data_IF_782228457778
#
_entry.id   IF_782228457778
#
_cell.length_a   1.000
_cell.length_b   1.000
_cell.length_c   1.000
_cell.angle_alpha   90.00
_cell.angle_beta   90.00
_cell.angle_gamma   90.00
#
_symmetry.space_group_name_H-M   'P 1'
#
loop_
_entity.id
_entity.type
_entity.pdbx_description
1 polymer ?
#
# COMPACT_ATOMS: atom_id res chain seq x y z
N UNK A 1 -3.48 -18.56 -2.92
CA UNK A 1 -3.40 -17.13 -1.77
C UNK A 1 -2.30 -17.68 -1.09
N UNK A 2 -1.27 -17.05 -0.88
CA UNK A 2 -0.05 -16.81 -0.21
C UNK A 2 0.13 -15.75 0.83
N UNK A 3 0.40 -15.93 1.65
CA UNK A 3 0.99 -14.88 2.64
C UNK A 3 2.18 -15.11 3.97
N UNK A 4 2.87 -14.31 3.65
CA UNK A 4 4.22 -14.26 4.64
C UNK A 4 3.87 -13.48 5.81
N UNK A 5 4.12 -13.42 6.81
CA UNK A 5 4.11 -12.68 7.87
C UNK A 5 4.97 -12.27 8.87
N UNK A 6 5.39 -11.49 8.90
CA UNK A 6 6.84 -10.83 9.49
C UNK A 6 6.36 -9.88 11.16
N UNK A 7 5.41 -9.48 11.07
CA UNK A 7 4.82 -9.07 12.47
C UNK A 7 3.15 -9.02 12.37
N UNK A 8 2.82 -9.64 13.21
CA UNK A 8 1.07 -10.18 13.23
C UNK A 8 0.68 -8.63 13.63
N UNK A 9 -0.44 -8.38 12.96
CA UNK A 9 -1.77 -7.08 13.60
C UNK A 9 -1.64 -7.48 15.07
N UNK A 10 -1.82 -6.47 15.87
CA UNK A 10 -2.23 -6.17 17.28
C UNK A 10 -3.30 -6.96 17.58
N UNK A 11 -3.78 -8.08 18.51
CA UNK A 11 -5.18 -8.59 18.79
C UNK A 11 -6.38 -7.30 18.53
N UNK A 12 -7.20 -7.79 17.80
CA UNK A 12 -8.66 -6.74 17.31
C UNK A 12 -8.03 -5.72 16.82
N UNK A 13 -7.10 -5.80 16.00
CA UNK A 13 -6.62 -4.38 15.31
C UNK A 13 -7.67 -4.19 14.36
N UNK A 14 -8.20 -2.55 14.26
CA UNK A 14 -8.86 -2.23 13.15
C UNK A 14 -8.19 -2.32 12.35
N UNK A 15 -8.87 -2.49 10.91
CA UNK A 15 -8.02 -2.39 9.74
C UNK A 15 -8.81 -1.56 8.40
N UNK A 16 -7.60 -0.80 7.91
CA UNK A 16 -8.45 -0.07 6.61
C UNK A 16 -7.06 -0.38 5.65
N UNK A 17 -8.08 -0.71 5.14
CA UNK A 17 -7.58 -0.66 3.24
C UNK A 17 -7.30 0.73 2.22
N UNK A 18 -6.75 0.70 1.34
CA UNK A 18 -6.33 1.98 0.56
C UNK A 18 -6.48 1.21 -0.87
N UNK A 19 -7.29 2.28 -1.50
CA UNK A 19 -7.53 2.38 -2.77
C UNK A 19 -7.80 3.62 -4.05
N UNK A 20 -7.40 3.50 -4.87
CA UNK A 20 -7.27 5.14 -5.71
C UNK A 20 -6.81 4.65 -6.64
N UNK A 21 -6.33 5.81 -7.60
CA UNK A 21 -5.77 6.07 -9.31
C UNK A 21 -4.34 5.59 -9.08
N UNK A 22 -4.30 5.28 -10.39
CA UNK A 22 -2.92 5.24 -10.87
C UNK A 22 -2.84 6.11 -11.31
N UNK A 23 -1.37 6.72 -11.74
CA UNK A 23 -0.71 7.66 -11.66
C UNK A 23 -1.29 8.55 -13.00
N UNK A 24 -1.54 7.67 -13.95
CA UNK A 24 -2.28 8.36 -15.53
C UNK A 24 -3.78 9.42 -14.54
N UNK A 25 -4.28 8.64 -13.87
CA UNK A 25 -5.49 9.12 -13.55
C UNK A 25 -5.41 10.78 -12.17
N UNK A 26 -4.59 10.38 -11.52
CA UNK A 26 -3.58 11.21 -10.93
C UNK A 26 -3.69 12.77 -11.04
N UNK A 27 -4.53 13.69 -10.44
CA UNK A 27 -3.97 15.44 -10.92
C UNK A 27 -2.85 15.58 -11.32
N UNK A 28 -1.79 15.39 -10.30
CA UNK A 28 -0.55 15.64 -10.38
C UNK A 28 0.18 14.80 -11.42
N UNK A 29 -0.48 13.21 -12.11
CA UNK A 29 0.17 12.64 -12.60
C UNK A 29 1.18 11.72 -12.21
N UNK A 30 2.64 11.63 -12.85
CA UNK A 30 3.75 11.01 -12.31
C UNK A 30 4.85 11.84 -11.70
N UNK A 31 4.32 13.06 -11.86
CA UNK A 31 5.06 14.35 -10.86
C UNK A 31 4.68 14.46 -9.10
N UNK A 32 4.67 13.65 -8.73
CA UNK A 32 4.72 13.65 -6.95
C UNK A 32 5.53 14.96 -6.25
N UNK A 33 6.11 15.41 -6.87
CA UNK A 33 7.16 16.44 -6.05
C UNK A 33 6.63 17.74 -6.29
N UNK A 34 5.55 17.57 -7.44
CA UNK A 34 4.93 19.29 -7.67
C UNK A 34 4.07 19.80 -6.49
N UNK A 35 3.63 21.04 -6.59
CA UNK A 35 2.80 21.26 -5.13
C UNK A 35 1.45 20.96 -4.92
N UNK A 36 1.01 20.40 -5.89
CA UNK A 36 -0.53 19.29 -6.12
C UNK A 36 0.00 17.69 -5.55
N UNK A 37 1.48 17.41 -5.83
CA UNK A 37 1.70 16.09 -5.52
C UNK A 37 2.03 16.22 -4.09
N UNK A 38 3.05 17.17 -3.79
CA UNK A 38 3.33 17.41 -2.32
C UNK A 38 2.12 17.75 -1.51
N UNK A 39 1.21 18.49 -1.76
CA UNK A 39 -0.17 18.75 -0.88
C UNK A 39 -0.90 17.35 -0.91
N UNK A 40 -1.21 16.27 -1.85
CA UNK A 40 -1.91 15.34 -1.76
C UNK A 40 -1.26 14.39 -0.68
N UNK A 41 -0.03 14.32 -0.88
CA UNK A 41 0.55 13.54 0.41
C UNK A 41 0.92 13.95 1.55
N UNK A 42 0.49 15.02 1.70
CA UNK A 42 0.55 15.94 2.82
C UNK A 42 -0.58 15.62 3.36
N UNK A 43 -1.34 15.50 3.12
CA UNK A 43 -3.27 15.60 3.14
C UNK A 43 -3.50 13.77 3.67
N UNK A 44 -2.70 12.87 2.47
CA UNK A 44 -3.25 11.59 2.90
C UNK A 44 -2.54 11.41 4.29
N UNK A 45 -0.93 11.86 4.55
CA UNK A 45 -0.53 11.11 6.23
C UNK A 45 -1.45 12.24 7.03
N UNK A 46 -2.09 12.99 6.76
CA UNK A 46 -3.06 13.26 7.96
C UNK A 46 -4.05 12.63 8.20
N UNK A 47 -4.31 12.39 7.47
CA UNK A 47 -5.64 11.73 6.98
C UNK A 47 -5.29 9.83 7.72
N UNK A 48 -4.32 9.27 7.13
CA UNK A 48 -3.61 7.99 7.98
C UNK A 48 -3.09 8.51 9.56
N UNK A 49 -2.81 9.35 9.91
CA UNK A 49 -2.91 9.72 11.36
C UNK A 49 -3.58 10.01 11.93
N UNK A 50 -4.95 10.46 11.86
CA UNK A 50 -6.06 10.76 11.90
C UNK A 50 -6.58 9.20 12.51
N UNK A 51 -6.98 8.49 11.29
CA UNK A 51 -7.14 6.83 11.54
C UNK A 51 -6.75 5.67 12.59
N UNK A 52 -4.87 6.36 12.46
CA UNK A 52 -4.18 5.55 13.49
C UNK A 52 -4.47 5.85 15.13
N UNK A 53 -4.87 7.41 15.50
CA UNK A 53 -5.72 8.15 16.51
C UNK A 53 -6.61 7.84 16.89
N UNK A 54 -7.40 7.16 15.97
CA UNK A 54 -8.70 6.54 16.09
C UNK A 54 -9.07 5.08 16.37
N UNK A 55 -7.75 4.56 16.38
CA UNK A 55 -7.79 2.69 16.90
C UNK A 55 -7.54 2.35 15.61
N UNK A 56 -7.27 2.52 14.06
CA UNK A 56 -7.15 1.43 13.22
C UNK A 56 -5.50 1.63 12.83
N UNK A 57 -4.90 0.41 13.31
CA UNK A 57 -3.42 -0.23 13.35
C UNK A 57 -3.28 -1.28 12.30
N UNK A 58 -3.89 -1.94 11.53
CA UNK A 58 -3.39 -2.77 10.07
C UNK A 58 -3.82 -1.84 9.07
N UNK A 59 -2.72 -1.39 8.20
CA UNK A 59 -3.00 -1.05 7.09
C UNK A 59 -2.90 -1.88 5.82
N UNK A 60 -3.39 -1.88 4.71
CA UNK A 60 -3.57 -2.52 3.57
C UNK A 60 -3.10 -2.01 2.19
N UNK A 61 -2.00 -2.25 1.45
CA UNK A 61 -1.88 -1.59 0.42
C UNK A 61 -2.13 -2.98 -0.81
N UNK A 62 -2.67 -2.26 -1.72
CA UNK A 62 -3.18 -2.95 -3.15
C UNK A 62 -1.35 -3.43 -3.94
N UNK A 63 -0.37 -2.65 -3.48
CA UNK A 63 0.72 -2.54 -3.84
C UNK A 63 1.25 -2.21 -5.64
N UNK A 64 -0.67 -1.64 -6.39
CA UNK A 64 -0.42 -0.96 -7.28
C UNK A 64 0.65 0.31 -7.63
N UNK A 65 0.97 1.24 -8.69
CA UNK A 65 1.39 2.42 -8.76
C UNK A 65 0.49 2.92 -8.71
N UNK A 66 0.96 4.69 -7.98
CA UNK A 66 -0.11 6.14 -7.48
C UNK A 66 -0.47 5.59 -6.01
N UNK A 67 -1.59 5.82 -5.58
CA UNK A 67 -2.12 5.54 -4.48
C UNK A 67 -1.71 4.43 -3.24
N UNK A 68 -1.58 3.33 -4.47
CA UNK A 68 -1.05 1.95 -3.41
C UNK A 68 0.35 2.26 -2.73
N UNK A 69 1.02 2.93 -3.76
CA UNK A 69 2.09 2.85 -3.23
C UNK A 69 2.67 3.71 -2.06
N UNK A 70 2.20 5.06 -2.71
CA UNK A 70 2.47 6.42 -1.76
C UNK A 70 2.01 5.84 -0.63
N UNK A 71 0.65 5.65 -0.24
CA UNK A 71 0.01 4.87 0.79
C UNK A 71 0.84 4.21 1.66
N UNK A 72 1.74 3.33 0.85
CA UNK A 72 2.52 2.17 1.58
C UNK A 72 3.63 3.07 2.58
N UNK A 73 4.42 3.67 1.22
CA UNK A 73 5.42 4.52 1.59
C UNK A 73 5.18 5.65 2.75
N UNK A 74 3.63 6.28 3.26
CA UNK A 74 2.95 6.83 4.09
C UNK A 74 3.39 6.05 5.37
N UNK A 75 2.44 5.31 4.95
CA UNK A 75 2.32 4.15 6.58
C UNK A 75 3.45 3.99 6.48
N UNK A 76 4.72 3.47 6.04
CA UNK A 76 6.11 2.95 6.31
C UNK A 76 6.45 3.86 7.12
N UNK A 77 6.65 5.31 7.24
CA UNK A 77 7.15 6.75 8.04
C UNK A 77 6.41 6.90 8.94
N UNK A 78 5.11 6.70 9.31
CA UNK A 78 4.46 6.92 10.00
C UNK A 78 4.64 5.67 11.65
N UNK A 79 4.87 4.41 10.97
CA UNK A 79 5.43 3.52 11.46
C UNK A 79 6.92 3.94 12.43
N UNK A 80 7.45 5.14 12.47
CA UNK A 80 8.70 5.53 12.80
C UNK A 80 7.99 6.28 14.63
N UNK A 81 7.05 6.46 14.33
CA UNK A 81 6.09 7.42 15.52
C UNK A 81 5.09 6.60 16.18
N UNK A 82 4.55 5.80 15.35
CA UNK A 82 3.39 4.71 15.40
C UNK A 82 4.13 3.38 15.57
N UNK A 83 4.82 2.24 16.35
CA UNK A 83 5.43 1.16 15.72
C UNK A 83 4.72 0.19 16.30
N UNK A 84 3.07 0.77 16.92
CA UNK A 84 2.40 -0.77 17.05
C UNK A 84 1.34 -0.79 15.60
N UNK A 85 1.49 0.16 14.75
CA UNK A 85 1.02 -0.18 13.16
C UNK A 85 1.39 -0.87 12.62
N UNK A 86 0.74 -2.00 11.58
CA UNK A 86 1.14 -2.62 10.62
C UNK A 86 1.14 -2.55 9.53
N UNK A 87 1.41 -2.63 8.34
CA UNK A 87 1.36 -2.98 7.22
C UNK A 87 1.34 -3.86 6.53
N UNK A 88 0.47 -3.95 5.78
CA UNK A 88 -0.01 -5.37 4.91
C UNK A 88 -0.02 -4.89 3.20
N UNK A 89 0.44 -5.40 1.99
CA UNK A 89 0.81 -5.20 1.15
C UNK A 89 0.52 -6.69 0.72
N UNK A 90 -0.92 -6.31 -0.46
CA UNK A 90 -1.71 -7.51 -0.84
C UNK A 90 -1.83 -7.22 -2.31
N UNK A 91 -0.56 -7.76 -3.28
CA UNK A 91 -0.59 -7.82 -4.76
C UNK A 91 -1.62 -8.63 -5.10
N UNK A 92 -1.56 -8.68 -6.09
CA UNK A 92 -2.67 -9.54 -7.23
C UNK A 92 -2.03 -10.69 -7.52
N UNK A 93 -0.94 -10.59 -8.18
CA UNK A 93 0.47 -11.87 -8.26
C UNK A 93 1.75 -11.64 -8.30
N UNK A 94 2.81 -12.34 -8.21
CA UNK A 94 4.09 -12.23 -8.05
C UNK A 94 4.94 -11.30 -8.75
N UNK A 95 4.95 -10.93 -9.82
CA UNK A 95 5.22 -10.33 -10.74
C UNK A 95 4.31 -8.94 -11.13
N UNK A 96 3.56 -8.90 -10.35
CA UNK A 96 2.76 -6.69 -10.14
C UNK A 96 4.25 -6.01 -10.64
N UNK A 97 4.88 -5.62 -10.68
CA UNK A 97 5.89 -4.71 -10.61
C UNK A 97 6.95 -4.61 -12.14
N UNK A 98 6.93 -6.45 -12.86
CA UNK A 98 7.96 -6.74 -13.18
C UNK A 98 8.49 -5.84 -14.85
N UNK A 99 6.98 -5.23 -15.18
CA UNK A 99 7.01 -4.19 -16.27
C UNK A 99 7.45 -2.44 -16.47
N UNK A 100 7.39 -2.59 -14.71
CA UNK A 100 7.35 -0.93 -14.40
C UNK A 100 9.03 -0.21 -14.85
N UNK A 101 8.70 0.63 -15.01
CA UNK A 101 10.13 1.26 -15.00
C UNK A 101 10.77 1.17 -13.55
N UNK A 102 11.80 1.43 -13.41
CA UNK A 102 13.02 0.71 -12.98
C UNK A 102 12.35 1.72 -11.66
N UNK A 103 12.50 2.79 -11.52
CA UNK A 103 12.55 3.76 -10.42
C UNK A 103 11.15 3.06 -9.51
N UNK A 104 9.87 2.95 -9.62
CA UNK A 104 8.47 2.30 -9.56
C UNK A 104 8.62 1.06 -9.12
N UNK A 105 9.75 0.21 -9.67
CA UNK A 105 9.62 -1.22 -9.42
C UNK A 105 10.61 -1.31 -8.10
N UNK A 106 11.74 -0.44 -7.67
CA UNK A 106 12.51 0.00 -6.84
C UNK A 106 11.27 0.54 -5.45
N UNK A 107 10.75 1.18 -5.69
CA UNK A 107 9.35 1.68 -4.75
C UNK A 107 8.78 0.38 -3.81
N UNK A 108 8.17 -0.36 -5.18
CA UNK A 108 7.32 -1.13 -5.09
C UNK A 108 8.38 -2.40 -3.93
N UNK A 109 9.50 -2.88 -4.49
CA UNK A 109 10.38 -3.52 -3.55
C UNK A 109 10.81 -2.85 -2.40
N UNK A 110 10.78 -2.12 -1.90
CA UNK A 110 11.02 -0.92 -0.86
C UNK A 110 9.58 -1.47 0.00
N UNK A 111 8.21 -1.35 -0.63
CA UNK A 111 7.15 -1.52 -0.06
C UNK A 111 7.26 -3.33 0.56
N UNK A 112 7.41 -3.85 -0.34
CA UNK A 112 7.38 -5.41 -0.08
C UNK A 112 8.18 -5.89 0.58
N UNK A 113 9.08 -5.68 0.58
CA UNK A 113 10.34 -5.72 2.23
C UNK A 113 11.08 -5.22 2.99
N UNK A 114 9.61 -3.91 3.46
CA UNK A 114 9.61 -3.50 4.64
C UNK A 114 7.93 -3.84 5.57
N UNK A 115 6.93 -4.51 4.22
CA UNK A 115 5.63 -4.94 4.77
C UNK A 115 5.65 -6.19 6.00
N UNK A 116 5.13 -5.56 6.94
CA UNK A 116 4.69 -6.34 8.12
C UNK A 116 4.32 -8.61 7.49
N UNK A 117 3.27 -8.12 6.88
CA UNK A 117 2.30 -9.16 5.63
C UNK A 117 2.74 -8.75 4.29
N UNK A 118 3.11 -9.99 3.83
CA UNK A 118 2.73 -9.91 2.35
C UNK A 118 1.69 -10.71 1.94
N UNK A 119 0.64 -10.58 1.51
CA UNK A 119 -0.36 -11.51 0.98
C UNK A 119 -0.34 -11.33 -0.64
N UNK A 120 -0.37 -12.51 -1.27
CA UNK A 120 0.20 -12.73 -2.74
C UNK A 120 -1.27 -13.35 -2.97
N UNK A 121 -2.23 -12.85 -4.14
CA UNK A 121 -3.44 -13.48 -4.40
C UNK A 121 -3.17 -14.37 -5.57
N UNK A 122 -2.38 -14.69 -6.37
CA UNK A 122 -2.18 -15.50 -7.23
C UNK A 122 -0.21 -15.34 -7.32
N UNK A 123 0.01 -16.35 -7.91
CA UNK A 123 1.29 -16.90 -8.58
C UNK A 123 1.41 -15.47 -9.68
N UNK A 124 0.87 -16.00 -10.69
CA UNK A 124 0.78 -15.93 -11.94
C UNK A 124 -0.63 -14.96 -12.71
N UNK A 125 -0.39 -13.82 -13.34
CA UNK A 125 -1.48 -13.02 -13.66
C UNK A 125 -2.94 -14.08 -14.02
N UNK A 126 -3.74 -13.57 -13.82
CA UNK A 126 -5.20 -14.50 -14.47
C UNK A 126 -5.95 -12.70 -14.65
N UNK A 127 -6.78 -13.58 -15.54
CA UNK A 127 -8.34 -12.61 -15.46
C UNK A 127 -8.84 -11.70 -14.08
N UNK A 128 -9.02 -12.75 -13.38
CA UNK A 128 -9.54 -12.23 -12.05
C UNK A 128 -8.42 -11.89 -10.82
N UNK A 129 -7.84 -11.98 -11.16
CA UNK A 129 -6.44 -11.85 -9.77
C UNK A 129 -6.64 -10.49 -9.50
N UNK A 130 -6.81 -9.28 -9.97
CA UNK A 130 -6.92 -7.85 -9.98
C UNK A 130 -8.22 -8.22 -9.27
N UNK A 131 -9.07 -8.52 -9.42
CA UNK A 131 -10.68 -8.44 -8.79
C UNK A 131 -10.63 -9.43 -7.14
N UNK A 132 -9.82 -10.53 -7.52
CA UNK A 132 -9.70 -11.25 -5.98
C UNK A 132 -9.05 -10.42 -5.06
N UNK A 133 -7.90 -9.74 -5.69
CA UNK A 133 -6.96 -8.73 -4.87
C UNK A 133 -7.95 -7.13 -4.18
N UNK A 134 -9.01 -6.63 -4.98
CA UNK A 134 -9.53 -5.53 -4.47
C UNK A 134 -11.04 -6.13 -3.75
N UNK A 135 -11.32 -7.35 -3.76
CA UNK A 135 -12.13 -8.44 -2.68
C UNK A 135 -11.23 -8.61 -1.68
N UNK A 136 -10.23 -8.66 -1.57
CA UNK A 136 -9.36 -8.90 -0.49
C UNK A 136 -9.38 -8.06 0.31
N UNK A 137 -9.00 -6.50 0.02
CA UNK A 137 -8.86 -5.16 0.99
C UNK A 137 -10.01 -4.94 1.40
N UNK A 138 -11.47 -5.32 0.70
CA UNK A 138 -12.84 -5.19 1.57
C UNK A 138 -13.16 -6.27 2.31
#
# INVERSE_FOLDING_TARGET
MENTTRRLPAPNARRCAFTGYRPCKMPFGYDEDSPLGRDFRKRLRETIEVLILQGYRHMISGGAQGMDIIAAETVMDLQKRYPDVTLEVAIPFEDQAKKWPEEYRARWQRCIDAADMLTVISHEYTKNCLYARNRYLV
#
